data_IF_485564569170
#
_entry.id   IF_485564569170
#
_cell.length_a   1.000
_cell.length_b   1.000
_cell.length_c   1.000
_cell.angle_alpha   90.00
_cell.angle_beta   90.00
_cell.angle_gamma   90.00
#
_symmetry.space_group_name_H-M   'P 1'
#
loop_
_entity.id
_entity.type
_entity.pdbx_description
1 polymer ?
#
# COMPACT_ATOMS: atom_id res chain seq x y z
N UNK A 1 -0.15 -48.33 29.56
CA UNK A 1 -1.51 -47.56 28.58
C UNK A 1 -1.19 -46.97 27.95
N UNK A 2 -1.03 -47.77 26.34
CA UNK A 2 -1.28 -46.21 25.38
C UNK A 2 -2.68 -45.33 25.05
N UNK A 3 -2.48 -43.77 25.61
CA UNK A 3 -3.56 -42.88 24.99
C UNK A 3 -3.56 -42.74 23.63
N UNK A 4 -4.16 -43.46 23.28
CA UNK A 4 -4.88 -42.98 21.30
C UNK A 4 -5.71 -41.96 21.59
N UNK A 5 -5.31 -40.37 21.14
CA UNK A 5 -5.78 -39.60 21.06
C UNK A 5 -6.55 -39.17 19.47
N UNK A 6 -7.04 -39.73 20.11
CA UNK A 6 -8.48 -39.82 18.67
C UNK A 6 -8.26 -37.87 17.71
N UNK A 7 -7.99 -38.16 15.93
CA UNK A 7 -7.82 -37.53 15.91
C UNK A 7 -9.02 -36.26 15.46
N UNK A 8 -10.25 -37.05 15.92
CA UNK A 8 -11.42 -36.13 15.50
C UNK A 8 -11.44 -35.09 16.43
N UNK A 9 -11.32 -34.75 17.43
CA UNK A 9 -11.00 -33.61 18.65
C UNK A 9 -10.30 -32.31 17.97
N UNK A 10 -9.14 -32.82 17.38
CA UNK A 10 -8.25 -31.67 16.57
C UNK A 10 -9.01 -30.59 15.83
N UNK A 11 -9.87 -31.41 14.81
CA UNK A 11 -10.63 -31.29 13.60
C UNK A 11 -12.02 -30.40 13.78
N UNK A 12 -12.60 -29.80 15.52
CA UNK A 12 -13.20 -29.52 15.49
C UNK A 12 -12.90 -28.17 16.33
N UNK A 13 -11.63 -28.10 16.78
CA UNK A 13 -11.38 -26.76 16.96
C UNK A 13 -10.64 -25.51 15.83
N UNK A 14 -10.32 -26.39 14.66
CA UNK A 14 -9.80 -25.71 13.44
C UNK A 14 -11.45 -25.26 12.80
N UNK A 15 -12.48 -25.43 12.86
CA UNK A 15 -14.00 -24.64 12.54
C UNK A 15 -14.22 -23.49 13.06
N UNK A 16 -14.03 -23.11 14.36
CA UNK A 16 -14.42 -22.42 15.17
C UNK A 16 -13.95 -20.98 14.92
N UNK A 17 -12.21 -20.99 14.37
CA UNK A 17 -11.90 -19.47 14.38
C UNK A 17 -11.78 -18.84 13.04
N UNK A 18 -13.06 -19.36 12.15
CA UNK A 18 -13.86 -18.18 11.38
C UNK A 18 -14.88 -17.31 11.29
N UNK A 19 -14.95 -16.70 12.90
CA UNK A 19 -15.44 -15.45 12.94
C UNK A 19 -15.15 -14.73 12.10
N UNK A 20 -15.45 -14.53 10.35
CA UNK A 20 -15.67 -13.21 9.83
C UNK A 20 -16.46 -12.24 10.37
N UNK A 21 -15.90 -11.19 11.00
CA UNK A 21 -16.59 -10.22 11.08
C UNK A 21 -16.97 -9.56 10.41
N UNK A 22 -18.73 -10.25 10.02
CA UNK A 22 -19.51 -9.70 8.97
C UNK A 22 -20.45 -7.64 9.80
N UNK A 23 -19.72 -6.93 9.16
CA UNK A 23 -20.16 -5.68 9.46
C UNK A 23 -21.02 -5.68 8.45
N UNK A 24 -22.38 -6.53 8.47
CA UNK A 24 -23.35 -6.84 7.73
C UNK A 24 -24.99 -5.77 7.99
N UNK A 25 -24.43 -4.91 9.27
CA UNK A 25 -25.57 -3.84 9.53
C UNK A 25 -24.87 -2.74 9.25
N UNK A 26 -24.84 -1.92 8.17
CA UNK A 26 -25.36 -0.63 7.76
C UNK A 26 -27.24 -0.23 8.44
N UNK A 27 -26.72 1.01 9.35
CA UNK A 27 -28.09 1.16 10.24
C UNK A 27 -29.07 1.90 8.76
N UNK A 28 -30.08 0.98 8.02
CA UNK A 28 -30.61 1.65 7.25
C UNK A 28 -32.01 2.22 8.00
N UNK A 29 -32.21 2.54 8.99
CA UNK A 29 -33.33 3.01 9.50
C UNK A 29 -33.33 4.49 9.17
N UNK A 30 -34.13 5.08 8.19
CA UNK A 30 -34.32 6.42 7.62
C UNK A 30 -35.16 7.10 8.81
N UNK A 31 -34.41 7.94 9.80
CA UNK A 31 -35.46 8.82 10.43
C UNK A 31 -36.07 10.12 10.18
N UNK A 32 -35.35 10.61 8.82
CA UNK A 32 -35.37 11.87 8.44
C UNK A 32 -35.86 11.89 7.38
N UNK A 33 -37.13 13.03 7.26
CA UNK A 33 -37.84 13.30 5.91
C UNK A 33 -37.06 13.65 4.68
N UNK A 34 -37.01 13.32 3.31
CA UNK A 34 -36.20 13.84 2.58
C UNK A 34 -35.30 13.21 1.85
N UNK A 35 -34.62 12.30 2.39
CA UNK A 35 -33.69 11.20 2.37
C UNK A 35 -34.23 9.79 1.29
N UNK A 36 -33.52 9.57 0.35
CA UNK A 36 -34.15 8.15 -0.41
C UNK A 36 -33.01 7.63 -0.27
N UNK A 37 -32.92 6.48 0.57
CA UNK A 37 -31.77 4.85 0.50
C UNK A 37 -31.98 4.30 -0.92
N UNK A 38 -30.70 4.55 -1.54
CA UNK A 38 -30.46 3.93 -2.74
C UNK A 38 -30.12 2.39 -2.55
N UNK A 39 -30.24 1.43 -1.81
CA UNK A 39 -29.91 0.00 -1.43
C UNK A 39 -29.96 -0.81 -2.75
N UNK A 40 -28.53 -0.58 -3.04
CA UNK A 40 -28.10 -1.49 -4.35
C UNK A 40 -27.29 -0.63 -5.59
N UNK A 41 -27.05 0.54 -5.38
CA UNK A 41 -26.72 1.76 -5.84
C UNK A 41 -24.90 1.68 -5.82
N UNK A 42 -24.52 0.95 -4.26
CA UNK A 42 -23.82 0.69 -4.03
C UNK A 42 -23.01 -0.53 -4.72
N UNK A 43 -21.96 -0.23 -5.70
CA UNK A 43 -20.93 -0.95 -6.70
C UNK A 43 -20.53 -2.00 -5.31
N UNK A 44 -20.75 -3.57 -6.20
CA UNK A 44 -20.17 -4.62 -4.75
C UNK A 44 -18.53 -4.22 -4.46
N UNK A 45 -18.69 -3.89 -3.06
CA UNK A 45 -17.25 -3.59 -2.58
C UNK A 45 -16.18 -5.05 -3.21
N UNK A 46 -15.00 -4.46 -2.41
CA UNK A 46 -14.16 -5.94 -2.57
C UNK A 46 -13.93 -6.79 -1.27
N UNK A 47 -14.35 -7.72 -1.62
CA UNK A 47 -14.16 -9.29 -1.06
C UNK A 47 -13.46 -9.06 0.38
N UNK A 48 -13.32 -9.47 1.29
CA UNK A 48 -12.21 -9.51 2.92
C UNK A 48 -10.85 -10.14 2.04
N UNK A 49 -11.47 -11.59 1.11
CA UNK A 49 -10.47 -11.90 0.82
C UNK A 49 -9.31 -11.40 -0.29
N UNK A 50 -10.42 -10.28 -1.55
CA UNK A 50 -9.37 -9.37 -2.08
C UNK A 50 -8.47 -8.21 -1.63
N UNK A 51 -9.33 -7.99 0.08
CA UNK A 51 -8.64 -6.70 0.32
C UNK A 51 -7.50 -7.48 1.31
N UNK A 52 -7.49 -8.23 1.49
CA UNK A 52 -6.41 -9.72 2.23
C UNK A 52 -5.34 -9.45 1.19
N UNK A 53 -5.50 -10.32 -0.49
CA UNK A 53 -4.64 -10.23 -1.13
C UNK A 53 -3.88 -9.13 -1.91
N UNK A 54 -4.30 -7.79 -1.81
CA UNK A 54 -4.12 -6.51 -2.00
C UNK A 54 -3.10 -5.72 -1.08
N UNK A 55 -3.68 -6.37 0.15
CA UNK A 55 -2.67 -5.59 1.36
C UNK A 55 -1.41 -6.72 1.52
N UNK A 56 -0.93 -8.08 1.19
CA UNK A 56 0.03 -8.53 1.19
C UNK A 56 1.09 -8.19 0.00
N UNK A 57 0.04 -7.74 -1.73
CA UNK A 57 0.94 -7.39 -2.43
C UNK A 57 1.46 -6.15 -2.33
N UNK A 58 0.75 -5.17 -1.13
CA UNK A 58 1.32 -3.83 -0.63
C UNK A 58 2.20 -3.99 0.22
N UNK A 59 2.64 -4.93 1.34
CA UNK A 59 3.24 -5.16 1.92
C UNK A 59 4.69 -5.67 1.31
N UNK A 60 4.69 -6.34 0.19
CA UNK A 60 5.81 -6.77 -0.15
C UNK A 60 6.71 -6.06 -0.68
N UNK A 61 6.62 -5.21 -0.97
CA UNK A 61 7.84 -3.85 -0.97
C UNK A 61 7.36 -2.93 0.25
N UNK A 62 7.99 -3.10 1.57
CA UNK A 62 8.40 -2.82 2.10
C UNK A 62 8.94 -1.30 2.00
N UNK A 63 9.63 -0.95 1.19
CA UNK A 63 9.84 0.24 1.00
C UNK A 63 8.75 1.69 0.77
N UNK A 64 8.27 0.90 -0.24
CA UNK A 64 6.96 1.27 -0.80
C UNK A 64 5.50 1.46 0.50
N UNK A 65 5.65 0.72 1.01
CA UNK A 65 4.72 0.35 2.37
C UNK A 65 5.21 1.24 3.30
N UNK A 66 5.76 1.64 3.63
CA UNK A 66 6.46 2.39 4.43
C UNK A 66 6.23 4.03 4.44
N UNK A 67 6.32 4.25 3.21
CA UNK A 67 6.03 5.89 2.75
C UNK A 67 4.15 5.63 2.87
N UNK A 68 3.60 4.96 2.28
CA UNK A 68 2.69 4.82 2.06
C UNK A 68 1.42 4.84 3.04
N UNK A 69 1.97 4.14 3.56
CA UNK A 69 1.18 3.70 5.40
C UNK A 69 0.87 4.70 5.69
N UNK A 70 2.50 5.58 6.10
CA UNK A 70 2.24 6.69 6.82
C UNK A 70 1.52 8.39 5.87
N UNK A 71 1.18 8.07 4.52
CA UNK A 71 0.47 8.95 3.94
C UNK A 71 2.02 10.18 3.75
N UNK A 72 3.16 9.40 3.39
CA UNK A 72 4.50 10.48 3.56
C UNK A 72 4.78 10.48 2.32
N UNK A 73 5.25 11.74 1.90
CA UNK A 73 5.56 12.04 0.76
C UNK A 73 7.21 11.21 0.23
N UNK A 74 6.52 10.44 -1.06
CA UNK A 74 8.28 9.80 -1.57
C UNK A 74 9.14 10.50 -1.72
N UNK A 75 11.14 10.30 -1.12
CA UNK A 75 11.85 11.14 -1.42
C UNK A 75 12.15 10.92 -3.21
N UNK A 76 12.54 11.83 -3.65
CA UNK A 76 12.61 11.76 -5.94
C UNK A 76 13.48 10.37 -5.92
N UNK A 77 14.86 10.15 -5.21
CA UNK A 77 15.80 8.88 -5.62
C UNK A 77 14.15 7.66 -5.41
N UNK A 78 12.94 7.26 -5.12
CA UNK A 78 12.06 5.93 -5.30
C UNK A 78 11.13 6.27 -6.60
N UNK A 79 11.79 7.90 -7.18
CA UNK A 79 11.21 7.45 -8.49
C UNK A 79 11.83 6.65 -9.54
N UNK A 80 11.05 5.96 -10.24
CA UNK A 80 11.79 4.96 -11.41
C UNK A 80 12.57 6.42 -12.05
N UNK A 81 14.03 5.69 -12.10
CA UNK A 81 15.03 6.81 -13.12
C UNK A 81 14.87 5.39 -14.54
N UNK A 82 14.84 6.56 -15.57
CA UNK A 82 14.78 5.62 -16.85
C UNK A 82 16.45 5.45 -16.93
N UNK A 83 16.95 6.05 -16.58
CA UNK A 83 18.73 6.28 -16.48
C UNK A 83 19.55 5.50 -15.92
N UNK A 84 20.50 4.58 -16.44
CA UNK A 84 21.49 3.88 -15.33
C UNK A 84 22.74 4.88 -14.86
N UNK A 85 23.32 4.14 -13.87
CA UNK A 85 24.75 4.60 -13.22
C UNK A 85 25.14 5.41 -14.27
N UNK A 86 25.71 4.88 -15.14
CA UNK A 86 26.47 5.07 -16.13
C UNK A 86 26.37 5.94 -17.09
N UNK A 87 24.98 6.15 -17.63
CA UNK A 87 24.33 7.35 -18.36
C UNK A 87 24.40 8.59 -17.68
N UNK A 88 23.79 8.47 -15.98
CA UNK A 88 24.03 9.47 -15.45
C UNK A 88 25.71 10.15 -15.26
N UNK A 89 26.40 9.20 -14.84
CA UNK A 89 28.30 9.54 -14.36
C UNK A 89 28.44 9.88 -16.11
N UNK A 90 28.40 9.92 -17.52
CA UNK A 90 28.12 9.91 -18.62
C UNK A 90 28.30 11.62 -18.57
N UNK A 91 26.84 12.01 -18.33
CA UNK A 91 26.10 13.30 -18.44
C UNK A 91 27.11 13.84 -17.58
N UNK A 92 27.06 13.67 -16.53
CA UNK A 92 27.83 14.46 -15.13
C UNK A 92 29.27 15.05 -15.85
N UNK A 93 30.00 13.99 -16.30
CA UNK A 93 31.42 14.41 -16.81
C UNK A 93 31.54 14.86 -18.13
N UNK A 94 30.25 15.32 -18.64
CA UNK A 94 29.85 15.88 -20.28
C UNK A 94 29.16 17.36 -19.79
N UNK A 95 29.23 17.92 -18.92
CA UNK A 95 29.22 18.94 -18.62
C UNK A 95 30.88 20.00 -19.01
N UNK A 96 29.67 20.76 -19.52
CA UNK A 96 31.00 22.06 -20.53
C UNK A 96 31.79 22.55 -19.08
N UNK A 97 32.70 23.35 -18.93
CA UNK A 97 33.24 24.37 -18.44
C UNK A 97 32.55 25.18 -18.18
N UNK A 98 31.57 25.63 -19.14
CA UNK A 98 31.07 27.07 -18.62
C UNK A 98 29.33 26.51 -18.01
N UNK A 99 29.03 25.48 -18.49
CA UNK A 99 28.04 25.33 -17.70
C UNK A 99 27.89 24.84 -16.38
N UNK A 100 29.09 24.42 -16.10
CA UNK A 100 29.44 24.10 -14.90
C UNK A 100 30.00 25.25 -13.91
N UNK A 101 30.48 26.25 -14.26
CA UNK A 101 30.79 27.69 -13.84
C UNK A 101 29.03 28.36 -13.74
N UNK A 102 27.99 28.39 -14.59
CA UNK A 102 27.08 28.36 -14.02
C UNK A 102 26.06 27.69 -13.26
N UNK A 103 26.25 26.46 -13.12
CA UNK A 103 25.85 25.87 -12.15
C UNK A 103 26.03 26.22 -10.62
N UNK A 104 27.48 26.66 -10.57
CA UNK A 104 28.49 26.80 -9.29
C UNK A 104 27.84 28.45 -9.10
N UNK A 105 27.53 29.29 -9.92
CA UNK A 105 26.77 30.52 -9.68
C UNK A 105 25.88 30.28 -9.21
N UNK A 106 24.35 29.25 -9.25
CA UNK A 106 23.29 28.75 -8.92
C UNK A 106 23.41 28.56 -7.80
N UNK A 107 24.12 27.54 -7.07
CA UNK A 107 24.34 27.03 -6.15
C UNK A 107 25.01 26.95 -5.04
N UNK A 108 26.08 27.82 -5.26
CA UNK A 108 27.03 28.25 -4.44
C UNK A 108 27.23 29.61 -4.22
N UNK A 109 25.99 30.47 -4.63
CA UNK A 109 26.39 32.18 -4.35
C UNK A 109 26.28 32.32 -2.71
N UNK A 110 26.33 31.30 -1.83
CA UNK A 110 26.18 31.50 -0.46
C UNK A 110 27.25 31.04 0.68
N UNK A 111 28.03 30.72 0.25
CA UNK A 111 29.71 30.68 0.55
C UNK A 111 30.62 32.03 1.10
#
# INVERSE_FOLDING_TARGET
MKATISSAAVAIALTVLGSSAQADTFHNANTEIGYEVHVGDSQSGKTSEQVRQELVAAKSNKREWFFTNLNAAKPGWMVPTEKTREQVAKERDSITPEERARIDEIYNTGA
#
